data_IF_152115161556
#
_entry.id   IF_152115161556
#
_cell.length_a   1.000
_cell.length_b   1.000
_cell.length_c   1.000
_cell.angle_alpha   90.00
_cell.angle_beta   90.00
_cell.angle_gamma   90.00
#
_symmetry.space_group_name_H-M   'P 1'
#
loop_
_entity.id
_entity.type
_entity.pdbx_description
1 polymer ?
#
# COMPACT_ATOMS: atom_id res chain seq x y z
N UNK A 1 -15.80 14.32 -0.88
CA UNK A 1 -14.76 13.37 -1.23
C UNK A 1 -13.73 12.84 -0.53
N UNK A 2 -13.61 11.67 -0.05
CA UNK A 2 -12.81 11.26 1.41
C UNK A 2 -11.49 11.11 0.72
N UNK A 3 -10.17 12.17 1.32
CA UNK A 3 -8.63 12.01 1.07
C UNK A 3 -8.31 11.04 0.87
N UNK A 4 -7.32 10.87 0.44
CA UNK A 4 -6.57 9.29 0.93
C UNK A 4 -6.11 9.63 2.08
N UNK A 5 -5.82 8.57 2.77
CA UNK A 5 -5.42 8.45 3.97
C UNK A 5 -3.77 8.21 4.65
N UNK A 6 -2.90 8.17 4.94
CA UNK A 6 -1.28 7.42 5.14
C UNK A 6 -1.48 6.40 5.90
N UNK A 7 -0.90 5.40 5.65
CA UNK A 7 -0.82 4.16 6.43
C UNK A 7 0.93 4.04 6.54
N UNK A 8 1.29 3.23 7.55
CA UNK A 8 2.80 2.94 7.91
C UNK A 8 2.71 1.44 7.78
N UNK A 9 3.66 0.77 7.39
CA UNK A 9 4.06 -0.05 7.19
C UNK A 9 5.19 -0.67 7.45
N UNK A 10 5.73 -1.53 8.20
CA UNK A 10 7.00 -1.81 8.11
C UNK A 10 7.44 -3.37 7.60
N UNK A 11 8.57 -3.42 6.68
CA UNK A 11 8.54 -4.05 5.59
C UNK A 11 10.33 -4.69 5.68
N UNK A 12 10.97 -5.81 5.78
CA UNK A 12 12.34 -5.99 6.10
C UNK A 12 13.20 -4.93 7.35
N UNK A 13 12.07 -5.03 8.51
CA UNK A 13 12.57 -3.54 9.01
C UNK A 13 12.58 -2.58 9.10
N UNK A 14 12.58 -1.79 7.58
CA UNK A 14 12.04 -0.61 7.26
C UNK A 14 10.76 -0.18 7.19
N UNK A 15 10.49 0.89 8.03
CA UNK A 15 9.26 1.81 8.00
C UNK A 15 8.96 2.60 6.86
N UNK A 16 7.96 2.25 5.91
CA UNK A 16 7.49 2.73 5.02
C UNK A 16 6.05 3.66 4.96
N UNK A 17 6.27 4.58 4.72
CA UNK A 17 4.64 5.55 4.53
C UNK A 17 4.16 5.63 3.24
N UNK A 18 2.89 5.11 3.32
CA UNK A 18 2.02 4.92 2.62
C UNK A 18 0.78 5.59 2.72
N UNK A 19 -0.49 5.63 1.08
CA UNK A 19 -1.12 6.24 1.03
C UNK A 19 -2.69 5.46 0.60
N UNK A 20 -3.49 5.30 1.09
CA UNK A 20 -4.93 4.61 0.98
C UNK A 20 -5.89 5.65 0.95
N UNK A 21 -6.52 5.19 -0.23
CA UNK A 21 -7.54 6.45 -0.97
C UNK A 21 -8.56 5.30 -1.30
N UNK A 22 -10.16 6.08 -1.05
CA UNK A 22 -11.14 5.59 -2.19
C UNK A 22 -10.97 5.95 -3.97
N UNK A 23 -11.45 4.96 -4.96
CA UNK A 23 -11.33 5.62 -6.34
C UNK A 23 -12.55 5.15 -6.73
N UNK A 24 -13.01 5.26 -7.94
CA UNK A 24 -13.82 4.84 -8.49
C UNK A 24 -14.22 3.17 -8.27
N UNK A 25 -13.45 2.89 -8.29
CA UNK A 25 -13.35 1.34 -8.20
C UNK A 25 -12.79 0.68 -7.16
N UNK A 26 -12.77 1.22 -6.16
CA UNK A 26 -12.63 0.29 -4.93
C UNK A 26 -11.75 1.67 -3.54
N UNK A 27 -10.51 0.87 -3.17
CA UNK A 27 -9.55 1.25 -2.34
C UNK A 27 -8.26 1.13 -2.90
N UNK A 28 -7.47 2.06 -3.14
CA UNK A 28 -6.19 2.26 -3.90
C UNK A 28 -5.03 2.11 -2.69
N UNK A 29 -3.97 1.38 -2.36
CA UNK A 29 -3.14 1.93 -1.64
C UNK A 29 -1.71 1.67 -2.26
N UNK A 30 -0.92 2.93 -2.43
CA UNK A 30 -0.14 3.26 -2.81
C UNK A 30 1.66 3.53 -1.46
N UNK A 31 2.53 3.32 -2.38
CA UNK A 31 3.92 3.99 -1.62
C UNK A 31 5.12 3.24 -2.40
N UNK A 32 6.07 4.06 -2.17
CA UNK A 32 7.56 4.06 -2.74
C UNK A 32 7.89 2.49 -2.00
N UNK A 33 8.56 1.60 -2.58
CA UNK A 33 9.56 0.59 -2.06
C UNK A 33 10.34 0.22 -3.16
N UNK A 34 11.70 -0.03 -2.79
CA UNK A 34 12.67 0.03 -3.05
C UNK A 34 13.05 0.90 -4.69
N UNK A 35 12.75 2.01 -4.60
CA UNK A 35 12.89 3.16 -5.67
C UNK A 35 11.83 2.59 -6.80
N UNK A 36 10.68 2.04 -6.76
CA UNK A 36 9.81 1.54 -7.34
C UNK A 36 8.64 1.98 -7.07
N UNK A 37 7.48 2.71 -7.08
CA UNK A 37 5.90 2.70 -6.70
C UNK A 37 5.33 1.78 -6.95
N UNK A 38 5.12 1.15 -5.78
CA UNK A 38 3.98 -0.41 -5.68
C UNK A 38 2.41 0.71 -5.31
N UNK A 39 1.12 -0.12 -6.45
CA UNK A 39 0.27 0.54 -6.52
C UNK A 39 -0.49 -0.61 -6.66
N UNK A 40 -1.88 -1.03 -5.49
CA UNK A 40 -2.35 -2.34 -5.56
C UNK A 40 -3.79 -1.62 -5.37
N UNK A 41 -4.74 -2.51 -5.79
CA UNK A 41 -6.28 -2.64 -5.24
C UNK A 41 -6.88 -3.59 -4.58
N UNK A 42 -8.01 -2.87 -3.24
CA UNK A 42 -8.74 -3.45 -2.41
C UNK A 42 -9.95 -3.34 -2.26
N UNK A 43 -10.55 -4.04 -1.87
CA UNK A 43 -12.12 -3.87 -1.69
C UNK A 43 -12.73 -3.17 -0.66
N UNK A 44 -11.48 -3.06 0.48
CA UNK A 44 -11.78 -1.72 1.47
C UNK A 44 -10.31 -1.26 1.93
N UNK A 45 -10.34 -0.59 2.44
CA UNK A 45 -9.09 -0.13 2.69
C UNK A 45 -8.05 -0.68 3.17
N UNK A 46 -8.46 -1.51 4.44
CA UNK A 46 -7.90 -2.60 4.88
C UNK A 46 -7.31 -3.49 3.79
N UNK A 47 -7.99 -4.25 3.27
CA UNK A 47 -7.76 -5.01 2.22
C UNK A 47 -6.33 -4.72 1.52
N UNK A 48 -6.35 -3.52 0.59
CA UNK A 48 -5.45 -2.40 -0.10
C UNK A 48 -4.13 -2.48 0.53
N UNK A 49 -4.37 -2.31 1.77
CA UNK A 49 -3.22 -2.15 2.56
C UNK A 49 -2.57 -3.47 2.90
N UNK A 50 -3.29 -4.41 3.40
CA UNK A 50 -3.04 -5.83 3.26
C UNK A 50 -2.34 -6.28 1.90
N UNK A 51 -2.66 -5.93 0.77
CA UNK A 51 -2.27 -6.71 -0.35
C UNK A 51 -0.45 -5.87 -0.35
N UNK A 52 -1.09 -4.40 -0.15
CA UNK A 52 -0.04 -3.70 -0.07
C UNK A 52 1.42 -4.13 -0.20
N UNK A 53 1.31 -4.78 1.50
CA UNK A 53 1.96 -5.53 2.12
C UNK A 53 2.40 -6.23 1.81
N UNK A 54 1.38 -7.38 1.19
CA UNK A 54 1.82 -8.78 0.66
C UNK A 54 2.76 -8.61 -0.47
N UNK A 55 2.41 -7.51 -1.14
CA UNK A 55 3.75 -7.26 -2.29
C UNK A 55 4.82 -6.78 -2.02
N UNK A 56 5.01 -5.97 -1.03
CA UNK A 56 5.88 -5.50 -0.73
C UNK A 56 7.15 -5.92 0.04
N UNK A 57 6.57 -7.29 0.75
CA UNK A 57 7.09 -8.54 1.79
C UNK A 57 8.05 -9.36 0.38
N UNK A 58 6.73 -9.43 -0.68
CA UNK A 58 7.14 -10.65 -1.98
C UNK A 58 8.51 -9.83 -2.47
N UNK A 59 7.94 -8.34 -2.47
CA UNK A 59 9.99 -7.33 -3.21
C UNK A 59 10.46 -7.68 -2.73
N UNK A 60 10.91 -7.89 -1.28
CA UNK A 60 11.57 -7.69 -0.61
C UNK A 60 12.55 -9.32 -0.54
N UNK A 61 11.82 -10.20 -0.46
CA UNK A 61 12.53 -11.20 -0.59
C UNK A 61 12.79 -12.25 -1.98
N UNK A 62 12.83 -11.59 -2.76
CA UNK A 62 12.96 -11.63 -4.65
C UNK A 62 14.40 -11.00 -4.26
#
# INVERSE_FOLDING_TARGET
MSGAKRFYATIDGEEIEGWVGKDKGGFRASADFRGKLVDVRGSSESDAIRKWRDKANHMANE
#
